data_IF_660969546896
#
_entry.id   IF_660969546896
#
_cell.length_a   1.000
_cell.length_b   1.000
_cell.length_c   1.000
_cell.angle_alpha   90.00
_cell.angle_beta   90.00
_cell.angle_gamma   90.00
#
_symmetry.space_group_name_H-M   'P 1'
#
loop_
_entity.id
_entity.type
_entity.pdbx_description
1 polymer ?
#
# COMPACT_ATOMS: atom_id res chain seq x y z
N UNK A 1 -14.03 -30.95 -8.26
CA UNK A 1 -13.25 -30.61 -7.40
C UNK A 1 -12.43 -29.34 -6.66
N UNK A 2 -11.83 -28.59 -7.99
CA UNK A 2 -10.30 -27.80 -7.68
C UNK A 2 -11.67 -26.13 -7.08
N UNK A 3 -12.97 -26.02 -7.29
CA UNK A 3 -14.17 -25.07 -7.52
C UNK A 3 -14.71 -24.96 -5.92
N UNK A 4 -14.97 -26.70 -4.99
CA UNK A 4 -14.80 -26.60 -4.31
C UNK A 4 -13.62 -26.18 -3.40
N UNK A 5 -12.70 -26.09 -3.19
CA UNK A 5 -11.22 -25.85 -2.55
C UNK A 5 -11.02 -24.19 -2.69
N UNK A 6 -11.57 -23.51 -3.81
CA UNK A 6 -11.92 -22.37 -3.89
C UNK A 6 -13.00 -21.29 -2.72
N UNK A 7 -14.04 -22.45 -2.48
CA UNK A 7 -15.30 -21.71 -2.00
C UNK A 7 -14.66 -21.91 -0.53
N UNK A 8 -13.99 -22.77 0.19
CA UNK A 8 -13.58 -23.24 1.83
C UNK A 8 -12.60 -21.83 1.76
N UNK A 9 -11.68 -21.89 0.53
CA UNK A 9 -10.71 -20.56 1.08
C UNK A 9 -10.85 -18.96 1.66
N UNK A 10 -12.22 -18.99 0.91
CA UNK A 10 -13.23 -17.76 0.52
C UNK A 10 -13.98 -17.76 1.95
N UNK A 11 -14.23 -18.37 2.77
CA UNK A 11 -14.52 -18.45 4.05
C UNK A 11 -14.11 -17.87 5.56
N UNK A 12 -13.24 -17.56 5.50
CA UNK A 12 -11.87 -17.41 6.37
C UNK A 12 -11.09 -16.34 7.04
N UNK A 13 -11.87 -15.51 5.90
CA UNK A 13 -11.34 -13.84 6.41
C UNK A 13 -12.22 -12.86 6.33
N UNK A 14 -12.74 -12.88 7.70
CA UNK A 14 -12.84 -11.92 8.72
C UNK A 14 -12.21 -11.12 9.53
N UNK A 15 -10.82 -10.41 9.03
CA UNK A 15 -10.58 -9.65 10.05
C UNK A 15 -11.84 -8.51 10.59
N UNK A 16 -12.64 -9.24 10.95
CA UNK A 16 -13.33 -8.03 11.51
C UNK A 16 -12.72 -7.35 12.61
N UNK A 17 -12.52 -6.29 13.27
CA UNK A 17 -11.83 -5.12 13.83
C UNK A 17 -12.05 -5.80 14.89
N UNK A 18 -10.89 -6.39 15.70
CA UNK A 18 -10.88 -6.79 17.35
C UNK A 18 -11.23 -5.64 17.88
N UNK A 19 -12.70 -5.58 18.50
CA UNK A 19 -12.81 -4.79 19.57
C UNK A 19 -12.37 -5.45 21.07
N UNK A 20 -11.56 -5.09 21.68
CA UNK A 20 -11.17 -5.34 22.64
C UNK A 20 -11.91 -4.35 23.63
N UNK A 21 -12.18 -5.25 24.87
CA UNK A 21 -13.00 -4.38 25.65
C UNK A 21 -12.13 -3.27 26.80
N UNK A 22 -12.40 -2.28 27.12
CA UNK A 22 -11.53 -1.34 27.77
C UNK A 22 -10.51 -1.88 28.59
N UNK A 23 -9.50 -0.69 28.78
CA UNK A 23 -7.99 -0.81 28.77
C UNK A 23 -7.55 -1.74 30.16
N UNK A 24 -8.30 -2.51 30.73
CA UNK A 24 -7.57 -3.24 32.18
C UNK A 24 -7.66 -4.62 31.88
N UNK A 25 -8.38 -5.41 30.67
CA UNK A 25 -8.07 -6.60 30.71
C UNK A 25 -7.35 -7.24 29.32
N UNK A 26 -6.59 -8.11 29.83
CA UNK A 26 -5.18 -8.63 29.47
C UNK A 26 -5.70 -9.48 27.94
N UNK A 27 -4.90 -8.78 26.89
CA UNK A 27 -4.92 -9.31 25.67
C UNK A 27 -4.88 -10.75 25.14
N UNK A 28 -4.01 -11.55 25.90
CA UNK A 28 -4.12 -13.07 25.88
C UNK A 28 -4.73 -13.52 26.58
N UNK A 29 -5.70 -13.25 27.43
CA UNK A 29 -6.79 -13.41 28.10
C UNK A 29 -8.28 -13.65 26.93
N UNK A 30 -8.15 -12.19 26.52
CA UNK A 30 -9.45 -11.52 25.99
C UNK A 30 -9.42 -12.68 24.29
N UNK A 31 -7.92 -12.97 23.38
CA UNK A 31 -7.90 -14.08 22.88
C UNK A 31 -8.08 -15.17 23.47
N UNK A 32 -7.75 -15.82 23.68
CA UNK A 32 -8.63 -16.99 24.81
C UNK A 32 -10.06 -17.16 24.60
N UNK A 33 -10.50 -16.20 25.10
CA UNK A 33 -12.00 -15.86 25.31
C UNK A 33 -12.45 -15.74 23.94
N UNK A 34 -12.20 -15.54 23.06
CA UNK A 34 -12.68 -15.10 21.75
C UNK A 34 -12.67 -16.71 20.48
N UNK A 35 -11.42 -17.42 21.05
CA UNK A 35 -11.15 -17.88 20.03
C UNK A 35 -11.34 -19.39 21.03
N UNK A 36 -11.79 -19.27 22.18
CA UNK A 36 -11.83 -20.73 23.10
C UNK A 36 -12.67 -22.09 22.19
N UNK A 37 -13.69 -21.58 20.89
CA UNK A 37 -14.45 -22.97 20.88
C UNK A 37 -13.94 -22.42 19.37
N UNK A 38 -12.89 -22.42 18.80
CA UNK A 38 -12.59 -22.42 17.28
C UNK A 38 -11.73 -23.43 17.01
N UNK A 39 -12.03 -24.15 16.02
CA UNK A 39 -11.29 -25.44 15.66
C UNK A 39 -9.98 -25.34 14.49
N UNK A 40 -9.99 -23.86 13.98
CA UNK A 40 -9.17 -23.39 13.56
C UNK A 40 -7.83 -23.11 13.69
N UNK A 41 -6.95 -23.96 13.05
CA UNK A 41 -5.59 -23.88 13.35
C UNK A 41 -4.83 -22.63 13.30
N UNK A 42 -5.17 -21.66 12.66
CA UNK A 42 -4.61 -20.25 13.11
C UNK A 42 -4.73 -19.97 14.29
N UNK A 43 -6.29 -19.76 14.55
CA UNK A 43 -6.98 -19.34 15.60
C UNK A 43 -5.75 -19.96 16.89
N UNK A 44 -5.63 -21.40 16.81
CA UNK A 44 -5.06 -22.19 17.77
C UNK A 44 -3.19 -21.63 17.80
N UNK A 45 -3.07 -21.25 16.83
CA UNK A 45 -1.79 -20.85 16.51
C UNK A 45 -1.68 -19.29 17.48
N UNK A 46 -2.52 -18.50 17.00
CA UNK A 46 -2.71 -17.24 17.94
C UNK A 46 -2.84 -17.34 19.19
N UNK A 47 -3.33 -17.91 19.57
CA UNK A 47 -3.70 -18.38 20.38
C UNK A 47 -2.91 -18.88 21.77
N UNK A 48 -1.73 -19.59 21.34
CA UNK A 48 -0.67 -20.17 21.71
C UNK A 48 0.66 -19.05 21.77
N UNK A 49 0.78 -18.33 20.23
CA UNK A 49 1.57 -17.39 20.27
C UNK A 49 1.36 -15.97 21.51
N UNK A 50 0.05 -15.86 22.16
CA UNK A 50 -0.14 -14.56 22.78
C UNK A 50 0.01 -15.68 24.51
N UNK A 51 -0.37 -16.83 24.45
CA UNK A 51 0.34 -17.26 26.02
C UNK A 51 1.43 -17.41 26.26
N UNK A 52 2.41 -17.65 24.88
CA UNK A 52 3.78 -17.64 24.88
C UNK A 52 4.01 -16.26 25.37
N UNK A 53 3.64 -15.37 24.31
CA UNK A 53 3.77 -13.70 24.90
C UNK A 53 3.67 -13.60 26.51
N UNK A 54 2.75 -13.84 27.13
CA UNK A 54 2.33 -13.78 28.28
C UNK A 54 3.03 -14.54 29.47
N UNK A 55 4.00 -15.51 28.88
CA UNK A 55 4.76 -16.32 29.89
C UNK A 55 6.05 -15.36 30.10
N UNK A 56 6.21 -14.83 28.80
CA UNK A 56 7.54 -14.72 28.54
C UNK A 56 7.58 -13.51 29.68
N UNK A 57 6.71 -12.22 29.58
CA UNK A 57 6.14 -11.48 30.56
C UNK A 57 6.39 -11.68 31.62
N UNK A 58 5.83 -12.59 31.65
CA UNK A 58 5.51 -13.31 33.40
C UNK A 58 6.77 -13.73 34.05
N UNK A 59 7.86 -14.00 33.27
CA UNK A 59 8.99 -14.46 33.48
C UNK A 59 10.11 -13.36 33.63
N UNK A 60 9.47 -12.49 32.56
CA UNK A 60 10.59 -11.26 33.34
C UNK A 60 10.06 -9.90 34.54
N UNK A 61 8.77 -10.38 34.90
CA UNK A 61 8.13 -9.80 36.10
C UNK A 61 7.34 -8.31 35.28
N UNK A 62 7.14 -8.62 34.35
CA UNK A 62 6.58 -7.23 33.52
C UNK A 62 5.10 -7.18 33.63
N UNK A 63 4.05 -6.01 33.45
CA UNK A 63 2.86 -5.76 33.50
C UNK A 63 2.67 -6.46 31.85
N UNK A 64 1.33 -7.07 32.04
CA UNK A 64 0.44 -7.83 30.52
C UNK A 64 0.28 -6.48 30.11
N UNK A 65 1.12 -5.29 29.68
CA UNK A 65 0.41 -4.46 28.70
C UNK A 65 0.91 -4.37 27.09
N UNK A 66 0.08 -3.92 26.21
CA UNK A 66 0.27 -3.80 24.66
C UNK A 66 1.92 -3.04 24.89
N UNK A 67 2.26 -2.79 25.02
CA UNK A 67 3.84 -2.05 25.28
C UNK A 67 4.52 -3.13 25.04
N UNK A 68 4.27 -3.54 26.23
CA UNK A 68 5.43 -5.14 26.56
C UNK A 68 5.06 -6.31 25.75
N UNK A 69 3.98 -6.50 25.75
CA UNK A 69 3.81 -7.71 24.30
C UNK A 69 4.01 -7.02 23.01
N UNK A 70 3.94 -6.01 22.60
CA UNK A 70 4.47 -5.47 21.07
C UNK A 70 6.39 -5.68 21.32
N UNK A 71 7.03 -5.65 22.43
CA UNK A 71 8.43 -5.53 22.64
C UNK A 71 8.85 -6.74 23.02
N UNK A 72 8.01 -7.95 23.48
CA UNK A 72 8.10 -9.82 23.44
C UNK A 72 7.75 -10.45 22.08
N UNK A 73 7.28 -9.75 21.35
CA UNK A 73 6.73 -10.08 20.24
C UNK A 73 7.41 -10.11 19.02
N UNK A 74 8.04 -8.52 18.64
CA UNK A 74 9.18 -7.67 18.21
C UNK A 74 10.33 -8.70 18.34
N UNK A 75 10.98 -8.88 19.80
CA UNK A 75 12.03 -9.89 20.43
C UNK A 75 11.70 -11.46 19.75
N UNK A 76 10.84 -11.64 19.93
CA UNK A 76 10.40 -13.11 19.52
C UNK A 76 10.69 -13.50 17.84
N UNK A 77 9.95 -12.33 17.56
CA UNK A 77 10.26 -12.26 15.76
C UNK A 77 11.22 -12.01 15.19
N UNK A 78 12.61 -11.19 16.07
CA UNK A 78 14.08 -11.32 15.32
C UNK A 78 14.55 -12.51 16.13
N UNK A 79 14.02 -13.13 16.68
CA UNK A 79 15.25 -14.33 17.19
C UNK A 79 14.89 -15.40 16.31
N UNK A 80 13.76 -15.55 15.77
CA UNK A 80 12.88 -16.91 15.07
C UNK A 80 13.29 -17.23 13.45
N UNK A 81 14.24 -18.23 13.87
CA UNK A 81 14.79 -18.66 12.64
C UNK A 81 14.07 -19.74 11.85
N UNK A 82 13.48 -19.41 10.95
CA UNK A 82 12.56 -20.74 10.09
C UNK A 82 11.03 -21.19 9.92
N UNK A 83 10.08 -21.00 11.27
CA UNK A 83 8.85 -21.69 11.10
C UNK A 83 8.16 -20.52 11.14
N UNK A 84 7.48 -20.52 9.32
CA UNK A 84 6.74 -20.13 9.03
C UNK A 84 5.16 -19.94 9.59
N UNK A 85 4.93 -20.93 10.09
CA UNK A 85 3.66 -20.68 11.42
C UNK A 85 3.95 -20.17 12.34
N UNK A 86 5.57 -20.10 13.17
CA UNK A 86 5.65 -19.03 14.47
C UNK A 86 5.38 -17.83 13.43
N UNK A 87 6.11 -17.69 12.71
CA UNK A 87 6.11 -16.12 12.12
C UNK A 87 4.49 -15.70 11.49
N UNK A 88 3.83 -16.63 11.37
CA UNK A 88 2.63 -15.95 10.93
C UNK A 88 1.93 -15.71 11.67
N UNK A 89 1.87 -16.57 13.02
CA UNK A 89 1.21 -15.81 14.27
C UNK A 89 1.59 -14.69 14.96
N UNK A 90 2.96 -14.44 15.19
CA UNK A 90 3.10 -13.44 15.58
C UNK A 90 3.06 -12.02 14.56
N UNK A 91 3.16 -12.20 13.02
CA UNK A 91 3.01 -10.92 12.21
C UNK A 91 0.98 -10.39 12.57
N UNK A 92 0.28 -11.73 12.68
CA UNK A 92 -1.01 -11.61 13.28
C UNK A 92 -0.94 -10.85 14.50
N UNK A 93 -0.41 -11.51 15.56
CA UNK A 93 -0.24 -11.13 17.02
C UNK A 93 -0.05 -9.67 16.72
N UNK A 94 0.92 -9.24 16.29
CA UNK A 94 1.29 -7.83 16.41
C UNK A 94 0.20 -6.79 15.61
N UNK A 95 -0.12 -7.57 14.54
CA UNK A 95 -1.11 -6.27 13.94
C UNK A 95 -2.46 -5.88 14.85
N UNK A 96 -2.99 -6.80 16.16
CA UNK A 96 -3.51 -5.94 16.62
C UNK A 96 -3.11 -5.86 18.00
N UNK A 97 -1.69 -6.22 18.44
CA UNK A 97 -1.33 -5.15 19.75
C UNK A 97 -0.90 -3.91 19.24
N UNK A 98 -0.12 -3.87 18.39
CA UNK A 98 0.32 -2.56 17.73
C UNK A 98 -1.00 -1.27 17.69
N UNK A 99 -2.14 -1.49 17.50
CA UNK A 99 -3.08 -0.43 17.14
C UNK A 99 -3.51 -0.27 18.88
N UNK A 100 -3.36 -0.97 19.88
CA UNK A 100 -3.49 -1.05 21.22
C UNK A 100 -2.72 -0.38 21.97
N UNK A 101 -1.20 0.46 21.74
CA UNK A 101 -0.08 0.53 22.15
C UNK A 101 -0.55 1.83 22.30
N UNK A 102 -0.66 2.99 23.51
CA UNK A 102 -0.90 4.21 23.64
C UNK A 102 0.29 4.96 23.25
N UNK A 103 -0.47 6.64 22.25
CA UNK A 103 0.93 7.44 22.10
C UNK A 103 2.49 7.50 23.09
N UNK A 104 3.30 7.51 22.71
CA UNK A 104 4.55 7.61 23.58
C UNK A 104 4.58 5.57 24.26
N UNK A 105 3.76 5.36 24.26
CA UNK A 105 3.92 3.55 24.47
C UNK A 105 5.09 3.24 23.45
N UNK A 106 5.58 3.64 22.19
CA UNK A 106 6.93 2.94 21.50
C UNK A 106 7.76 3.88 21.59
N UNK A 107 9.04 4.08 21.81
CA UNK A 107 9.60 5.33 21.09
C UNK A 107 10.33 5.05 19.48
N UNK A 108 10.51 6.22 18.87
CA UNK A 108 10.77 6.41 17.54
C UNK A 108 11.60 5.56 16.89
N UNK A 109 13.30 5.25 18.24
CA UNK A 109 14.14 4.66 17.95
C UNK A 109 13.57 2.65 18.28
N UNK A 110 12.60 2.30 18.89
CA UNK A 110 11.81 1.13 18.92
C UNK A 110 11.64 0.86 17.73
N UNK A 111 10.26 1.84 17.06
CA UNK A 111 9.37 1.96 16.42
C UNK A 111 10.41 1.24 15.12
N UNK A 112 11.38 1.98 14.58
CA UNK A 112 12.67 2.09 13.77
C UNK A 112 13.22 0.87 13.98
N UNK A 113 13.38 0.37 14.33
CA UNK A 113 14.01 -1.35 14.71
C UNK A 113 13.05 -2.11 14.61
N UNK A 114 11.59 -1.75 15.34
CA UNK A 114 10.94 -2.95 14.89
C UNK A 114 10.43 -3.21 13.14
N UNK A 115 10.07 -2.40 12.84
CA UNK A 115 10.25 -1.97 11.72
C UNK A 115 11.34 -2.54 10.70
N UNK A 116 12.76 -2.53 11.06
CA UNK A 116 13.57 -3.52 10.35
C UNK A 116 13.29 -4.96 10.72
N UNK A 117 13.42 -5.29 11.88
CA UNK A 117 12.57 -6.39 12.17
C UNK A 117 11.32 -7.28 11.12
N UNK A 118 10.29 -6.43 11.05
CA UNK A 118 9.20 -7.10 10.53
C UNK A 118 9.56 -6.95 8.91
N UNK A 119 10.29 -6.27 8.42
CA UNK A 119 10.90 -6.43 7.16
C UNK A 119 11.06 -7.53 6.59
N UNK A 120 12.20 -8.47 7.48
CA UNK A 120 13.32 -9.50 6.98
C UNK A 120 12.28 -10.52 6.67
N UNK A 121 11.20 -10.78 7.53
CA UNK A 121 10.78 -11.94 7.37
C UNK A 121 9.42 -12.14 6.39
N UNK A 122 9.10 -11.10 6.08
CA UNK A 122 8.19 -10.77 5.09
C UNK A 122 8.79 -10.13 3.58
N UNK A 123 9.67 -9.40 3.60
CA UNK A 123 10.37 -9.88 2.19
C UNK A 123 11.76 -10.61 1.75
N UNK A 124 11.68 -11.42 2.55
CA UNK A 124 12.53 -12.86 1.87
C UNK A 124 12.29 -13.44 0.89
N UNK A 125 13.26 -13.56 0.19
CA UNK A 125 12.90 -14.22 -0.97
C UNK A 125 12.83 -15.63 -0.81
N UNK A 126 11.49 -16.16 -1.72
CA UNK A 126 11.19 -17.43 -1.63
C UNK A 126 9.61 -17.16 -1.63
N UNK A 127 8.90 -17.87 -3.35
CA UNK A 127 7.16 -17.67 -3.03
C UNK A 127 6.60 -18.61 -2.60
N UNK A 128 6.84 -19.02 -1.29
CA UNK A 128 6.46 -20.50 -0.23
C UNK A 128 7.08 -19.99 0.98
N UNK A 129 6.83 -19.17 2.18
CA UNK A 129 6.79 -18.79 3.46
C UNK A 129 5.79 -18.11 4.23
N UNK A 130 4.90 -17.01 3.43
CA UNK A 130 3.79 -16.50 4.44
C UNK A 130 2.75 -16.73 3.43
N UNK A 131 1.47 -17.02 4.20
CA UNK A 131 0.35 -16.81 3.68
C UNK A 131 -0.17 -15.18 3.05
N UNK A 132 -1.15 -14.80 2.48
CA UNK A 132 -1.79 -13.80 1.96
C UNK A 132 -2.16 -13.11 3.31
N UNK A 133 -2.85 -13.74 4.28
CA UNK A 133 -3.41 -12.99 5.57
C UNK A 133 -2.07 -12.49 6.26
N UNK A 134 -1.04 -13.50 6.92
CA UNK A 134 0.09 -12.97 7.31
C UNK A 134 1.08 -11.65 6.68
N UNK A 135 0.85 -11.67 5.63
CA UNK A 135 1.91 -10.68 5.11
C UNK A 135 0.80 -9.29 4.82
N UNK A 136 -0.52 -9.26 4.58
CA UNK A 136 -1.18 -8.24 4.94
C UNK A 136 -1.04 -7.55 6.36
N UNK A 137 -0.83 -8.73 7.35
CA UNK A 137 -1.14 -8.55 8.53
C UNK A 137 0.21 -7.65 9.22
N UNK A 138 1.61 -7.89 8.59
CA UNK A 138 3.02 -7.80 8.93
C UNK A 138 2.77 -6.14 7.76
N UNK A 139 2.74 -6.13 6.56
CA UNK A 139 2.26 -4.73 6.03
C UNK A 139 1.34 -3.78 6.48
N UNK A 140 0.33 -4.42 7.20
CA UNK A 140 -0.37 -3.29 8.16
C UNK A 140 0.30 -3.17 9.82
N UNK A 141 0.94 -3.72 9.64
CA UNK A 141 1.92 -3.68 11.06
C UNK A 141 2.64 -2.45 11.18
N UNK A 142 3.57 -2.96 9.64
CA UNK A 142 4.25 -1.86 9.06
C UNK A 142 3.61 0.07 9.26
N UNK A 143 2.63 -0.55 8.32
CA UNK A 143 2.17 1.54 7.86
C UNK A 143 1.68 2.01 9.59
N UNK A 144 1.37 1.19 10.52
CA UNK A 144 0.58 1.47 11.90
C UNK A 144 2.02 2.01 12.54
N UNK A 145 3.27 1.27 12.93
CA UNK A 145 4.21 1.69 13.16
C UNK A 145 4.86 3.24 12.36
N UNK A 146 4.78 3.06 11.25
CA UNK A 146 5.34 4.28 10.55
C UNK A 146 4.76 5.35 11.02
N UNK A 147 3.83 5.80 10.91
CA UNK A 147 2.41 7.00 11.47
C UNK A 147 2.23 6.79 12.94
N UNK A 148 2.15 5.59 13.55
CA UNK A 148 2.01 6.01 14.86
C UNK A 148 3.46 6.62 16.08
N UNK A 149 3.91 5.93 15.23
CA UNK A 149 5.42 6.16 16.35
C UNK A 149 6.71 6.29 15.84
N UNK A 150 7.29 5.88 14.42
CA UNK A 150 8.25 6.35 14.00
C UNK A 150 8.25 8.40 14.05
N UNK A 151 9.65 8.69 13.83
CA UNK A 151 9.91 9.94 14.11
C UNK A 151 9.62 10.23 12.09
N UNK A 152 8.27 11.69 11.80
CA UNK A 152 8.16 11.99 10.34
C UNK A 152 8.78 12.77 10.17
N UNK A 153 9.81 13.35 10.79
CA UNK A 153 10.86 14.61 10.59
C UNK A 153 11.94 13.98 10.31
N UNK A 154 12.50 12.76 10.32
CA UNK A 154 13.78 11.83 10.18
C UNK A 154 13.16 10.74 8.85
N UNK A 155 13.82 10.93 7.93
CA UNK A 155 13.66 9.89 6.95
C UNK A 155 14.38 8.73 6.82
N UNK A 156 15.38 8.54 7.35
CA UNK A 156 16.13 7.45 8.20
C UNK A 156 15.04 6.66 9.33
N UNK A 157 14.53 7.33 10.19
CA UNK A 157 13.25 6.77 10.81
C UNK A 157 12.41 6.23 9.59
N UNK A 158 11.71 6.14 9.14
CA UNK A 158 10.46 5.56 7.88
C UNK A 158 11.14 5.25 6.52
N UNK A 159 12.53 5.85 6.07
CA UNK A 159 13.21 4.70 4.71
C UNK A 159 12.66 3.16 4.56
N UNK A 160 13.34 2.51 5.47
CA UNK A 160 13.40 0.91 5.35
C UNK A 160 11.81 0.59 5.72
N UNK A 161 10.89 1.07 6.55
CA UNK A 161 9.33 0.88 5.91
C UNK A 161 8.97 1.08 5.00
N UNK A 162 9.46 2.41 4.48
CA UNK A 162 8.35 3.08 3.41
C UNK A 162 9.21 2.35 2.41
N UNK A 163 10.17 1.41 1.70
CA UNK A 163 10.66 0.88 0.70
C UNK A 163 9.73 -0.46 0.85
N UNK A 164 9.91 -1.32 2.04
CA UNK A 164 8.82 -2.33 1.84
C UNK A 164 7.10 -2.10 1.88
N UNK A 165 6.97 -0.95 2.19
CA UNK A 165 5.32 -0.70 1.64
C UNK A 165 5.06 -0.24 0.20
N UNK A 166 6.56 -0.04 -0.48
CA UNK A 166 6.31 0.20 -2.23
C UNK A 166 6.66 -0.92 -2.59
N UNK A 167 7.01 -1.69 -2.23
CA UNK A 167 7.54 -3.13 -2.71
C UNK A 167 6.05 -3.69 -3.11
N UNK A 168 5.56 -3.43 -1.32
CA UNK A 168 4.06 -4.49 -1.79
C UNK A 168 2.98 -3.94 -2.56
N UNK A 169 2.78 -2.47 -2.31
CA UNK A 169 1.98 -1.58 -3.35
C UNK A 169 2.13 -2.17 -4.56
N UNK A 170 2.51 -2.75 -5.33
CA UNK A 170 2.56 -3.34 -6.66
C UNK A 170 2.57 -4.66 -6.33
N UNK A 171 2.07 -5.54 -5.27
CA UNK A 171 2.79 -7.29 -5.18
C UNK A 171 1.13 -8.23 -5.90
N UNK A 172 1.64 -8.94 -6.26
CA UNK A 172 0.52 -9.89 -7.45
C UNK A 172 -0.60 -9.98 -6.31
N UNK A 173 -1.12 -10.35 -5.20
CA UNK A 173 -1.80 -10.51 -4.56
C UNK A 173 -2.74 -9.26 -3.79
N UNK A 174 -3.89 -9.38 -4.41
CA UNK A 174 -4.80 -7.96 -4.42
C UNK A 174 -5.26 -7.63 -2.64
N UNK A 175 -5.37 -8.22 -1.62
CA UNK A 175 -4.96 -7.75 -0.44
C UNK A 175 -4.38 -7.74 0.24
N UNK A 176 -2.97 -8.05 0.03
CA UNK A 176 -1.47 -7.28 0.62
C UNK A 176 -1.55 -5.74 0.09
N UNK A 177 -1.85 -5.80 -1.65
CA UNK A 177 -1.61 -4.81 -2.38
C UNK A 177 -2.26 -3.41 -1.74
N UNK A 178 -3.44 -3.87 -1.61
CA UNK A 178 -4.48 -2.26 -1.18
C UNK A 178 -4.14 -2.08 -0.09
N UNK A 179 -3.69 -3.35 1.41
CA UNK A 179 -3.17 -2.90 2.39
C UNK A 179 -1.80 -2.17 2.51
N UNK A 180 -0.57 -2.26 1.68
CA UNK A 180 0.23 -1.34 1.10
C UNK A 180 0.27 -0.01 0.90
N UNK A 181 -0.75 0.09 -0.22
CA UNK A 181 -1.29 1.49 -0.56
C UNK A 181 -2.06 1.93 0.64
N UNK A 182 -3.13 1.58 1.04
CA UNK A 182 -3.47 2.45 1.92
C UNK A 182 -3.15 2.96 3.35
N UNK A 183 -1.39 2.52 3.45
CA UNK A 183 -0.56 2.30 4.46
C UNK A 183 0.46 3.50 4.16
N UNK A 184 0.62 3.73 2.40
CA UNK A 184 1.01 4.57 1.72
C UNK A 184 0.63 5.80 1.78
N UNK A 185 -0.64 6.06 1.31
CA UNK A 185 -1.92 6.85 1.38
C UNK A 185 -1.83 7.81 2.89
N UNK A 186 -1.78 6.95 3.77
CA UNK A 186 -1.91 7.56 5.21
C UNK A 186 -0.47 7.73 5.99
N UNK A 187 0.42 7.30 5.61
CA UNK A 187 1.97 8.00 5.92
C UNK A 187 1.91 8.71 4.85
N UNK A 188 1.81 9.31 3.99
CA UNK A 188 2.18 10.49 3.02
C UNK A 188 1.24 11.61 3.24
N UNK A 189 -0.09 11.42 3.43
CA UNK A 189 -0.68 12.32 4.51
C UNK A 189 -0.19 12.77 5.79
N UNK A 190 0.42 12.18 6.24
CA UNK A 190 1.00 12.22 7.80
C UNK A 190 2.24 13.00 7.71
N UNK A 191 2.80 13.08 7.05
CA UNK A 191 4.04 13.67 6.59
C UNK A 191 3.91 15.36 6.56
N UNK A 192 4.46 16.20 7.23
CA UNK A 192 4.73 17.28 7.37
C UNK A 192 5.94 18.06 7.18
N UNK A 193 6.98 17.91 6.99
CA UNK A 193 8.50 17.88 6.98
C UNK A 193 8.62 17.68 5.03
N UNK A 194 9.20 18.79 4.71
CA UNK A 194 9.35 19.20 3.22
C UNK A 194 10.25 18.28 2.72
N UNK A 195 11.91 18.42 3.67
CA UNK A 195 12.84 17.42 3.71
C UNK A 195 12.59 15.58 3.29
N UNK A 196 11.92 14.98 4.40
CA UNK A 196 10.73 13.99 4.24
C UNK A 196 9.91 13.68 2.98
N UNK A 197 9.09 14.75 2.87
CA UNK A 197 7.56 14.60 1.86
C UNK A 197 9.23 14.66 -0.04
N UNK A 198 10.21 15.26 0.01
CA UNK A 198 10.87 15.30 -1.38
C UNK A 198 11.42 14.03 -1.26
N UNK A 199 12.16 12.77 -0.38
CA UNK A 199 12.93 12.06 -0.50
C UNK A 199 11.57 10.90 -0.13
N UNK A 200 10.55 10.59 0.22
CA UNK A 200 9.44 9.86 0.04
C UNK A 200 8.97 9.93 -1.49
N UNK A 201 8.68 11.39 -2.02
CA UNK A 201 8.43 11.70 -3.55
C UNK A 201 9.82 11.17 -4.57
N UNK A 202 10.97 11.66 -4.37
CA UNK A 202 11.88 11.01 -5.03
C UNK A 202 12.18 9.50 -5.11
N UNK A 203 11.84 8.52 -4.07
CA UNK A 203 12.01 7.07 -3.91
C UNK A 203 10.72 6.63 -4.58
N UNK A 204 9.19 6.87 -4.56
CA UNK A 204 8.32 6.79 -5.70
C UNK A 204 8.31 7.13 -7.00
N UNK A 205 8.94 8.42 -7.43
CA UNK A 205 9.51 8.56 -8.51
C UNK A 205 10.52 7.59 -9.50
N UNK A 206 11.57 6.92 -8.66
CA UNK A 206 11.97 6.26 -8.63
C UNK A 206 11.64 4.63 -9.58
N UNK A 207 10.47 4.26 -8.60
CA UNK A 207 9.60 3.40 -8.99
C UNK A 207 8.85 3.40 -9.90
N UNK A 208 8.46 4.62 -10.63
CA UNK A 208 7.81 4.98 -11.63
C UNK A 208 8.85 4.80 -12.93
N UNK A 209 9.71 5.19 -12.55
CA UNK A 209 11.10 5.41 -13.66
C UNK A 209 11.48 3.41 -13.68
N UNK A 210 11.43 2.89 -12.83
CA UNK A 210 11.75 1.51 -13.29
C UNK A 210 10.98 0.67 -14.02
N UNK A 211 9.44 0.82 -13.67
CA UNK A 211 8.45 0.49 -14.74
C UNK A 211 8.54 1.27 -15.86
N UNK A 212 8.77 2.46 -16.34
CA UNK A 212 8.57 2.98 -17.73
C UNK A 212 8.29 2.72 -18.97
N UNK A 213 9.76 1.46 -19.08
CA UNK A 213 9.47 0.70 -20.35
C UNK A 213 8.30 -0.22 -20.82
N UNK A 214 7.73 -0.73 -19.50
CA UNK A 214 6.76 -1.78 -19.21
C UNK A 214 5.19 -0.90 -19.44
N UNK A 215 5.44 0.38 -19.02
CA UNK A 215 4.62 0.87 -19.19
C UNK A 215 3.86 1.16 -20.57
N UNK A 216 5.48 2.15 -21.33
CA UNK A 216 5.29 2.33 -22.61
C UNK A 216 4.76 1.44 -23.57
N UNK A 217 5.27 0.14 -23.12
CA UNK A 217 4.92 -0.78 -24.07
C UNK A 217 3.58 -1.03 -23.66
N UNK A 218 2.90 -1.66 -23.08
CA UNK A 218 1.67 -1.18 -22.63
C UNK A 218 0.61 -0.29 -23.09
N UNK A 219 1.11 1.05 -23.01
CA UNK A 219 0.32 2.05 -23.41
C UNK A 219 0.13 2.31 -24.64
N UNK A 220 1.06 1.36 -25.82
CA UNK A 220 1.31 1.42 -27.21
C UNK A 220 0.10 0.37 -27.86
N UNK A 221 0.00 -0.55 -26.99
CA UNK A 221 -0.52 -1.73 -27.40
C UNK A 221 -2.16 -1.59 -27.84
N UNK A 222 -2.47 -1.42 -28.98
CA UNK A 222 -3.68 -1.36 -29.50
C UNK A 222 -4.54 -2.67 -28.88
N UNK A 223 -6.11 -2.47 -28.68
CA UNK A 223 -6.58 -3.44 -28.32
C UNK A 223 -7.71 -3.58 -28.97
N UNK A 224 -7.73 -4.42 -29.99
CA UNK A 224 -8.35 -4.95 -30.78
C UNK A 224 -10.16 -5.25 -30.37
N UNK A 225 -11.10 -4.66 -31.01
CA UNK A 225 -12.45 -4.35 -30.42
C UNK A 225 -12.73 -5.86 -30.58
N UNK A 226 -13.18 -6.58 -29.25
CA UNK A 226 -14.25 -8.07 -29.23
C UNK A 226 -12.99 -8.60 -28.19
N UNK A 227 -11.68 -8.42 -28.02
CA UNK A 227 -10.50 -9.22 -26.97
C UNK A 227 -11.18 -8.80 -25.76
N UNK A 228 -11.50 -9.93 -24.70
CA UNK A 228 -11.39 -9.43 -23.22
C UNK A 228 -10.38 -8.53 -22.50
N UNK A 229 -10.35 -7.07 -22.48
CA UNK A 229 -9.44 -6.73 -21.85
C UNK A 229 -8.50 -6.66 -21.06
N UNK A 230 -9.48 -7.54 -20.08
CA UNK A 230 -8.47 -8.37 -18.80
C UNK A 230 -7.74 -9.63 -19.25
N UNK A 231 -7.91 -10.33 -20.19
CA UNK A 231 -6.51 -11.08 -20.17
C UNK A 231 -5.48 -10.80 -21.03
N UNK A 232 -5.49 -9.70 -21.56
CA UNK A 232 -4.22 -9.00 -22.08
C UNK A 232 -3.20 -8.37 -21.71
N UNK A 233 -3.25 -8.30 -20.26
CA UNK A 233 -2.14 -8.49 -19.36
C UNK A 233 -2.00 -9.84 -18.59
N UNK A 234 -0.50 -9.92 -19.31
CA UNK A 234 0.60 -11.15 -18.83
C UNK A 234 0.35 -10.28 -17.27
N UNK A 235 0.74 -11.75 -16.68
CA UNK A 235 0.78 -11.41 -14.90
C UNK A 235 1.84 -10.84 -14.81
N UNK A 236 2.78 -10.62 -15.49
CA UNK A 236 4.61 -10.01 -15.71
C UNK A 236 4.31 -8.66 -15.38
N UNK A 237 3.40 -8.20 -16.32
CA UNK A 237 3.29 -6.70 -16.59
C UNK A 237 2.12 -6.13 -15.72
N UNK A 238 1.41 -6.36 -15.06
CA UNK A 238 0.60 -6.23 -13.48
C UNK A 238 1.17 -5.34 -12.55
N UNK A 239 2.23 -5.48 -12.31
CA UNK A 239 2.83 -4.48 -11.32
C UNK A 239 2.97 -3.25 -11.87
N UNK A 240 3.75 -2.99 -13.23
CA UNK A 240 3.12 -1.82 -14.13
C UNK A 240 2.29 -1.25 -13.69
N UNK A 241 0.95 -1.69 -14.17
CA UNK A 241 -0.63 -1.36 -13.90
C UNK A 241 -0.82 -0.49 -12.45
N UNK A 242 -0.17 -1.71 -11.42
CA UNK A 242 -0.24 -1.43 -9.77
C UNK A 242 -0.05 -0.15 -9.71
N UNK A 243 1.95 0.47 -10.04
CA UNK A 243 2.38 1.41 -10.19
C UNK A 243 1.22 3.02 -10.46
N UNK A 244 0.49 2.48 -11.27
CA UNK A 244 -0.34 3.95 -12.20
C UNK A 244 -1.50 4.23 -10.56
N UNK A 245 -1.58 2.88 -10.33
CA UNK A 245 -2.88 3.02 -8.80
C UNK A 245 -2.16 3.96 -7.86
N UNK A 246 -0.61 3.48 -7.55
CA UNK A 246 -0.31 4.04 -6.18
C UNK A 246 -0.14 5.49 -6.32
N UNK A 247 0.39 6.32 -7.45
CA UNK A 247 0.73 7.48 -7.79
C UNK A 247 -0.88 7.78 -7.92
N UNK A 248 -2.15 7.85 -7.85
CA UNK A 248 -3.02 8.03 -8.02
C UNK A 248 -3.60 8.42 -6.13
N UNK A 249 -3.01 7.46 -5.44
CA UNK A 249 -3.23 7.47 -4.02
C UNK A 249 -2.38 8.33 -3.30
N UNK A 250 -1.26 8.82 -3.98
CA UNK A 250 -0.20 9.41 -3.47
C UNK A 250 0.09 10.91 -3.77
N UNK A 251 -0.37 10.97 -5.13
CA UNK A 251 0.10 12.36 -5.94
C UNK A 251 -0.24 13.46 -4.94
N UNK A 252 -1.55 13.75 -4.22
CA UNK A 252 -1.75 15.01 -3.22
C UNK A 252 -0.30 15.24 -2.47
N UNK A 253 0.15 14.33 -2.02
CA UNK A 253 1.01 14.45 -0.96
C UNK A 253 2.62 14.73 -1.76
N UNK A 254 3.01 14.66 -3.08
CA UNK A 254 4.18 14.62 -3.93
C UNK A 254 4.73 16.09 -3.88
N UNK A 255 5.99 16.18 -3.51
CA UNK A 255 6.57 17.14 -3.88
C UNK A 255 6.14 18.05 -5.51
N UNK A 256 6.27 19.42 -5.40
CA UNK A 256 6.25 19.96 -6.61
C UNK A 256 6.71 19.60 -7.72
N UNK A 257 7.58 19.20 -7.69
CA UNK A 257 8.86 19.00 -8.75
C UNK A 257 8.80 17.59 -9.01
N UNK A 258 8.42 16.90 -8.30
CA UNK A 258 8.28 15.53 -8.50
C UNK A 258 7.03 15.06 -9.24
N UNK A 259 5.85 16.09 -8.20
CA UNK A 259 4.75 16.28 -9.67
C UNK A 259 4.71 16.51 -10.69
N UNK A 260 5.14 17.30 -11.00
CA UNK A 260 5.43 18.02 -12.36
C UNK A 260 6.01 17.02 -13.35
N UNK A 261 6.99 16.01 -12.92
CA UNK A 261 7.71 14.54 -13.85
C UNK A 261 6.69 13.87 -13.68
N UNK A 262 5.89 13.07 -12.43
CA UNK A 262 4.70 12.67 -13.20
C UNK A 262 4.04 12.73 -14.27
N UNK A 263 3.56 13.71 -13.74
CA UNK A 263 2.35 14.30 -14.88
C UNK A 263 3.06 14.03 -16.01
N UNK A 264 3.92 15.19 -16.54
CA UNK A 264 4.97 14.96 -17.82
C UNK A 264 5.10 13.27 -18.13
N UNK A 265 5.50 12.45 -17.28
CA UNK A 265 5.42 10.77 -17.90
C UNK A 265 3.87 10.31 -18.09
N UNK A 266 2.78 10.71 -17.26
CA UNK A 266 1.71 10.27 -17.55
C UNK A 266 1.25 10.99 -18.83
N UNK A 267 1.28 12.23 -19.27
CA UNK A 267 1.08 12.74 -20.60
C UNK A 267 1.60 12.09 -21.77
N UNK A 268 3.09 11.48 -21.26
CA UNK A 268 3.96 10.53 -22.61
C UNK A 268 2.75 9.73 -22.54
N UNK A 269 2.55 8.72 -21.66
CA UNK A 269 2.03 7.67 -21.48
C UNK A 269 0.52 7.26 -22.02
N UNK A 270 -0.24 8.39 -22.22
CA UNK A 270 -1.46 8.86 -22.83
C UNK A 270 -1.38 8.91 -24.59
N UNK A 271 -1.39 7.83 -24.61
CA UNK A 271 -1.18 7.49 -26.17
C UNK A 271 -2.91 8.19 -26.92
N UNK A 272 -3.37 8.50 -28.05
CA UNK A 272 -4.69 8.66 -28.75
C UNK A 272 -5.60 7.82 -29.20
N UNK A 273 -5.07 6.47 -28.89
CA UNK A 273 -6.44 5.23 -28.70
C UNK A 273 -5.89 4.38 -27.77
N UNK A 274 -7.51 3.94 -26.99
CA UNK A 274 -7.72 3.04 -25.99
C UNK A 274 -5.98 2.05 -25.26
N UNK A 275 -6.40 2.04 -24.64
CA UNK A 275 -5.16 0.97 -24.26
C UNK A 275 -5.08 0.32 -22.73
N UNK A 276 -4.92 -0.83 -22.54
CA UNK A 276 -5.21 -1.18 -21.15
C UNK A 276 -4.76 0.03 -20.07
N UNK A 277 -3.89 0.79 -20.05
CA UNK A 277 -3.81 1.45 -19.35
C UNK A 277 -4.45 2.98 -19.26
N UNK A 278 -5.20 3.45 -20.05
CA UNK A 278 -5.94 4.87 -20.44
C UNK A 278 -6.92 4.85 -19.13
N UNK A 279 -7.52 3.90 -18.56
CA UNK A 279 -8.07 4.35 -16.95
C UNK A 279 -7.31 4.99 -16.14
N UNK A 280 -6.41 4.20 -15.63
CA UNK A 280 -5.85 4.02 -14.89
C UNK A 280 -4.80 6.07 -14.74
N UNK A 281 -4.41 5.94 -16.29
CA UNK A 281 -3.39 7.32 -16.67
C UNK A 281 -4.44 8.54 -16.59
N UNK A 282 -6.01 8.06 -17.24
CA UNK A 282 -6.59 9.23 -16.49
C UNK A 282 -7.11 9.38 -15.49
N UNK A 283 -7.29 8.14 -14.05
CA UNK A 283 -7.46 9.12 -12.75
C UNK A 283 -6.36 9.21 -12.55
N UNK A 284 -5.53 8.87 -12.87
CA UNK A 284 -3.95 9.48 -12.21
C UNK A 284 -4.06 11.25 -12.36
N UNK A 285 -4.04 11.36 -13.79
CA UNK A 285 -4.31 13.01 -14.29
C UNK A 285 -5.73 13.67 -13.47
N UNK A 286 -6.50 13.02 -13.18
CA UNK A 286 -7.78 14.10 -12.60
C UNK A 286 -7.58 14.23 -11.61
N UNK A 287 -6.73 13.23 -10.84
CA UNK A 287 -5.86 13.73 -9.17
C UNK A 287 -5.20 14.74 -9.30
N UNK A 288 -4.40 14.39 -10.07
CA UNK A 288 -3.44 15.62 -10.02
C UNK A 288 -4.06 16.96 -10.38
N UNK A 289 -4.68 17.59 -11.03
CA UNK A 289 -5.68 18.45 -11.21
C UNK A 289 -6.92 18.81 -10.22
N UNK A 290 -7.17 17.61 -9.35
CA UNK A 290 -7.68 18.20 -8.22
C UNK A 290 -7.06 18.39 -7.01
N UNK A 291 -5.54 17.90 -6.95
CA UNK A 291 -4.91 18.23 -5.49
C UNK A 291 -3.63 19.22 -5.81
N UNK A 292 -4.06 19.74 -7.05
CA UNK A 292 -2.93 20.97 -7.65
C UNK A 292 -3.64 22.44 -7.30
N UNK A 293 -3.35 23.31 -6.41
CA UNK A 293 -3.78 24.00 -6.55
C UNK A 293 -3.10 25.46 -7.54
N UNK A 294 -1.72 24.81 -7.45
CA UNK A 294 -1.40 26.17 -8.45
C UNK A 294 0.21 25.80 -8.92
N UNK A 295 0.48 24.43 -8.59
CA UNK A 295 1.59 23.69 -8.46
C UNK A 295 2.18 22.90 -10.09
N UNK A 296 1.03 22.85 -11.10
CA UNK A 296 1.55 22.28 -12.55
C UNK A 296 2.03 23.73 -13.11
N UNK A 297 2.77 23.30 -13.94
CA UNK A 297 3.86 24.17 -14.68
C UNK A 297 3.11 24.74 -16.38
N UNK A 298 3.10 25.55 -16.73
CA UNK A 298 2.43 25.93 -18.08
C UNK A 298 2.34 24.62 -19.25
N UNK A 299 3.92 24.37 -19.08
CA UNK A 299 4.37 23.99 -20.84
C UNK A 299 3.82 21.93 -20.90
N UNK A 300 3.52 21.96 -19.38
CA UNK A 300 3.52 20.24 -19.66
C UNK A 300 1.29 20.72 -19.54
N UNK A 301 1.15 21.56 -19.00
CA UNK A 301 -0.58 21.52 -19.44
C UNK A 301 -0.81 21.66 -20.99
N UNK A 302 0.07 22.55 -21.86
CA UNK A 302 -0.23 22.59 -23.27
C UNK A 302 0.13 21.06 -23.63
N UNK A 303 0.55 19.90 -23.11
CA UNK A 303 1.16 18.52 -23.50
C UNK A 303 0.32 17.84 -23.41
N UNK A 304 -0.63 18.25 -21.93
CA UNK A 304 -1.56 17.50 -22.10
C UNK A 304 -2.97 18.07 -23.07
N UNK A 305 -2.95 18.95 -23.06
CA UNK A 305 -4.17 19.85 -23.84
C UNK A 305 -3.72 18.86 -25.40
N UNK A 306 -2.73 18.83 -25.61
CA UNK A 306 -2.59 18.20 -27.07
C UNK A 306 -2.68 16.77 -26.94
N UNK A 307 -2.32 16.01 -26.04
CA UNK A 307 -3.02 14.78 -26.16
C UNK A 307 -4.45 14.42 -25.89
N UNK A 308 -5.11 14.97 -25.16
CA UNK A 308 -6.15 15.20 -24.69
C UNK A 308 -7.14 15.24 -26.34
N UNK A 309 -6.48 15.75 -26.92
CA UNK A 309 -6.81 16.58 -28.22
C UNK A 309 -6.83 15.17 -29.39
N UNK A 310 -5.82 14.91 -29.16
CA UNK A 310 -5.69 13.60 -30.03
C UNK A 310 -6.62 12.41 -29.75
N UNK A 311 -6.75 12.25 -28.55
CA UNK A 311 -7.46 11.26 -28.11
C UNK A 311 -8.88 11.41 -28.61
N UNK A 312 -9.26 12.49 -28.14
CA UNK A 312 -11.01 12.98 -28.67
C UNK A 312 -11.46 12.73 -29.75
N UNK A 313 -10.18 13.62 -31.34
CA UNK A 313 -10.16 13.43 -32.42
C UNK A 313 -10.41 12.01 -32.75
N UNK A 314 -9.64 10.82 -32.56
CA UNK A 314 -10.13 9.62 -32.80
C UNK A 314 -11.78 8.85 -31.71
N UNK A 315 -12.30 9.96 -31.29
CA UNK A 315 -13.66 8.97 -30.75
C UNK A 315 -14.39 7.82 -31.33
N UNK A 316 -14.07 7.57 -32.72
CA UNK A 316 -14.76 6.48 -32.97
C UNK A 316 -14.28 5.21 -32.84
N UNK A 317 -12.89 5.73 -32.42
CA UNK A 317 -11.94 4.51 -32.18
C UNK A 317 -11.89 4.03 -30.32
N UNK A 318 -12.41 4.92 -29.95
CA UNK A 318 -12.13 4.83 -28.69
C UNK A 318 -13.45 4.58 -27.96
N UNK A 319 -13.71 4.17 -26.49
CA UNK A 319 -14.70 3.80 -25.68
C UNK A 319 -15.26 5.05 -25.45
N UNK A 320 -16.62 5.25 -25.62
CA UNK A 320 -17.37 6.32 -25.01
C UNK A 320 -16.88 7.11 -23.67
N UNK A 321 -17.28 6.37 -22.73
CA UNK A 321 -16.83 6.69 -21.39
C UNK A 321 -15.56 6.83 -21.15
N UNK A 322 -14.50 6.64 -21.66
CA UNK A 322 -13.00 7.26 -21.79
C UNK A 322 -12.93 8.76 -22.54
N UNK A 323 -13.80 8.62 -23.71
CA UNK A 323 -14.05 9.91 -24.57
C UNK A 323 -14.62 11.15 -23.69
N UNK A 324 -15.46 10.30 -22.79
CA UNK A 324 -16.39 11.43 -21.86
C UNK A 324 -15.40 11.91 -20.89
N UNK A 325 -14.68 10.93 -20.35
CA UNK A 325 -14.00 11.62 -19.09
C UNK A 325 -12.74 12.23 -19.99
N UNK A 326 -11.95 12.34 -21.24
CA UNK A 326 -11.35 12.79 -21.68
C UNK A 326 -11.58 14.40 -22.07
N UNK A 327 -13.08 14.60 -22.10
CA UNK A 327 -13.49 15.90 -22.92
C UNK A 327 -13.76 16.46 -21.09
N UNK A 328 -13.63 15.78 -20.10
CA UNK A 328 -14.20 16.73 -19.01
C UNK A 328 -13.03 17.00 -17.97
N UNK A 329 -11.94 16.42 -18.40
CA UNK A 329 -10.47 16.93 -18.03
C UNK A 329 -9.84 18.10 -19.17
N UNK A 330 -10.43 18.07 -20.34
CA UNK A 330 -10.38 19.36 -21.26
C UNK A 330 -11.14 20.29 -20.97
N UNK A 331 -12.60 20.33 -20.30
CA UNK A 331 -12.73 21.22 -19.80
C UNK A 331 -11.93 21.99 -18.73
N UNK A 332 -11.72 21.17 -17.57
CA UNK A 332 -11.37 21.34 -15.99
C UNK A 332 -9.97 22.44 -16.47
N UNK A 333 -8.88 21.95 -17.73
CA UNK A 333 -7.83 22.21 -18.34
C UNK A 333 -8.03 24.01 -18.41
N UNK A 334 -9.15 24.13 -19.49
CA UNK A 334 -9.10 25.24 -19.36
C UNK A 334 -9.44 26.13 -18.83
N UNK A 335 -10.27 26.20 -18.02
CA UNK A 335 -10.76 26.82 -16.78
C UNK A 335 -9.70 27.14 -15.87
N UNK A 336 -8.51 26.11 -15.47
CA UNK A 336 -7.34 26.23 -15.19
C UNK A 336 -6.46 27.58 -15.90
N UNK A 337 -6.21 27.25 -17.05
CA UNK A 337 -5.49 27.78 -17.96
C UNK A 337 -6.01 29.45 -17.71
N UNK A 338 -7.54 29.67 -17.56
CA UNK A 338 -7.98 31.10 -17.56
C UNK A 338 -7.71 31.77 -16.17
N UNK A 339 -7.72 31.09 -15.45
CA UNK A 339 -7.44 31.28 -14.09
C UNK A 339 -5.58 31.88 -13.43
N UNK A 340 -5.27 31.15 -14.39
CA UNK A 340 -3.32 31.31 -14.44
C UNK A 340 -2.79 32.86 -15.58
N UNK A 341 -3.66 32.97 -16.12
CA UNK A 341 -3.25 34.49 -16.97
C UNK A 341 -4.58 35.74 -16.74
#
# INVERSE_FOLDING_TARGET
>A
MAAVEAEHQNRADETDEISFKDGDSDICQQLMDRYAKSSASQHRHLVATAAAMRSILTSESLPPSPPAYFAAAISSLDSSTEDPMAVSALLTFLSIVVPLVPDGGISAAMAREAVGVLVKPIDGEGEKKLGVASLRAGVKCIGTLLVGFCDLDDWESIRIGFGSLLKFSIDKRPKVRRCAQECLEKLFGSLLSSTVIKEASDTLYALLKEHKSVLSELSSKKIVEGSKVESALKSENAEAAHVLNVLSATVPFLSAEVSSCVFSELCKLMGSQFSPLTRQILKAIDTIFKSSEDTVVVPEIEGVITSLTGYVSLHEKNPADTVLHVALLFFITRTWISYLL
#
